data_IF_054819686330
#
_entry.id   IF_054819686330
#
_cell.length_a   1.000
_cell.length_b   1.000
_cell.length_c   1.000
_cell.angle_alpha   90.00
_cell.angle_beta   90.00
_cell.angle_gamma   90.00
#
_symmetry.space_group_name_H-M   'P 1'
#
loop_
_entity.id
_entity.type
_entity.pdbx_description
1 polymer ?
#
# COMPACT_ATOMS: atom_id res chain seq x y z
N UNK A 1 -2.76 21.28 -30.37
CA UNK A 1 -2.86 19.94 -29.50
C UNK A 1 -2.03 19.48 -28.28
N UNK A 2 -0.94 19.81 -27.78
CA UNK A 2 -0.29 20.06 -26.32
C UNK A 2 -0.77 20.59 -25.24
N UNK A 3 -1.56 21.80 -25.72
CA UNK A 3 -1.90 22.39 -24.87
C UNK A 3 -3.67 22.16 -24.15
N UNK A 4 -4.31 21.68 -25.28
CA UNK A 4 -5.89 21.21 -24.94
C UNK A 4 -5.35 19.86 -23.75
N UNK A 5 -4.68 18.90 -24.23
CA UNK A 5 -4.43 17.97 -23.17
C UNK A 5 -3.87 18.61 -21.80
N UNK A 6 -2.97 19.47 -21.66
CA UNK A 6 -2.65 19.98 -20.72
C UNK A 6 -3.39 20.96 -19.39
N UNK A 7 -4.69 21.48 -20.23
CA UNK A 7 -5.90 22.06 -19.74
C UNK A 7 -6.44 20.92 -19.53
N UNK A 8 -7.17 20.03 -20.19
CA UNK A 8 -7.57 18.94 -19.41
C UNK A 8 -7.25 18.40 -18.21
N UNK A 9 -5.79 17.95 -18.40
CA UNK A 9 -4.68 17.46 -16.91
C UNK A 9 -4.98 18.46 -15.75
N UNK A 10 -4.94 19.45 -15.82
CA UNK A 10 -5.19 20.77 -15.04
C UNK A 10 -6.03 20.59 -14.23
N UNK A 11 -7.80 20.72 -15.10
CA UNK A 11 -9.17 20.66 -14.69
C UNK A 11 -8.94 19.13 -14.12
N UNK A 12 -8.35 18.44 -13.94
CA UNK A 12 -8.63 16.99 -13.91
C UNK A 12 -8.02 16.89 -12.35
N UNK A 13 -6.50 17.23 -12.10
CA UNK A 13 -5.93 17.07 -11.39
C UNK A 13 -7.12 18.35 -10.00
N UNK A 14 -7.45 19.15 -10.43
CA UNK A 14 -8.28 19.87 -9.92
C UNK A 14 -9.22 19.13 -9.47
N UNK A 15 -9.59 18.30 -10.75
CA UNK A 15 -11.43 17.77 -10.43
C UNK A 15 -10.97 16.70 -8.63
N UNK A 16 -10.36 16.29 -8.52
CA UNK A 16 -10.09 15.06 -7.61
C UNK A 16 -9.84 16.14 -6.11
N UNK A 17 -8.59 17.19 -6.74
CA UNK A 17 -8.54 18.03 -5.57
C UNK A 17 -9.79 19.11 -5.36
N UNK A 18 -10.71 19.52 -5.60
CA UNK A 18 -12.00 20.04 -6.08
C UNK A 18 -12.99 18.94 -4.90
N UNK A 19 -13.25 17.77 -5.43
CA UNK A 19 -13.68 16.90 -5.08
C UNK A 19 -13.66 16.94 -3.47
N UNK A 20 -12.18 16.25 -3.50
CA UNK A 20 -11.52 16.27 -1.89
C UNK A 20 -11.77 17.60 -1.27
N UNK A 21 -11.62 18.79 -1.60
CA UNK A 21 -12.08 19.86 -0.82
C UNK A 21 -13.13 19.97 -0.70
N UNK A 22 -14.28 19.49 -1.19
CA UNK A 22 -15.92 19.84 -1.20
C UNK A 22 -16.22 18.90 0.09
N UNK A 23 -15.23 17.57 0.63
CA UNK A 23 -15.71 17.08 1.97
C UNK A 23 -15.58 17.76 2.91
N UNK A 24 -15.38 19.20 2.95
CA UNK A 24 -14.80 20.31 4.37
C UNK A 24 -16.52 20.90 4.33
N UNK A 25 -17.62 20.46 3.63
CA UNK A 25 -18.74 21.04 3.70
C UNK A 25 -20.07 20.30 4.06
N UNK A 26 -19.88 20.15 5.47
CA UNK A 26 -21.29 19.76 6.18
C UNK A 26 -21.90 20.88 6.66
N UNK A 27 -23.25 20.92 6.14
CA UNK A 27 -24.24 21.99 7.18
C UNK A 27 -23.81 21.82 8.70
N UNK A 28 -23.73 23.42 9.47
CA UNK A 28 -23.47 23.54 10.14
C UNK A 28 -24.67 23.25 11.18
N UNK A 29 -24.66 22.37 12.35
CA UNK A 29 -25.47 21.37 13.12
C UNK A 29 -26.50 22.63 13.49
N UNK A 30 -27.34 23.04 13.06
CA UNK A 30 -27.97 23.91 13.73
C UNK A 30 -29.49 24.55 12.84
N UNK A 31 -30.00 24.27 12.56
CA UNK A 31 -31.70 24.37 12.10
C UNK A 31 -32.53 22.72 11.77
N UNK A 32 -32.75 22.27 13.34
CA UNK A 32 -34.26 21.89 13.00
C UNK A 32 -35.06 22.67 13.83
N UNK A 33 -36.03 23.10 13.50
CA UNK A 33 -37.47 23.99 14.05
C UNK A 33 -38.48 22.93 13.61
N UNK A 34 -39.02 22.76 14.64
CA UNK A 34 -39.85 21.27 15.35
C UNK A 34 -40.98 21.95 13.84
N UNK A 35 -41.58 20.94 13.72
CA UNK A 35 -42.61 20.46 12.72
C UNK A 35 -43.47 19.51 13.50
N UNK A 36 -44.72 19.84 13.86
CA UNK A 36 -45.89 19.08 15.18
C UNK A 36 -45.97 17.73 14.62
N UNK A 37 -46.01 16.96 14.97
CA UNK A 37 -46.60 15.72 15.05
C UNK A 37 -47.00 15.23 15.91
N UNK A 38 -49.08 15.16 16.61
CA UNK A 38 -49.36 14.49 17.44
C UNK A 38 -49.51 13.23 17.61
N UNK A 39 -49.11 12.89 19.02
CA UNK A 39 -49.03 11.52 19.21
C UNK A 39 -49.76 10.92 20.63
N UNK A 40 -50.82 10.59 20.78
CA UNK A 40 -51.92 10.40 22.52
C UNK A 40 -51.41 9.80 23.28
N UNK A 41 -51.78 10.53 24.45
CA UNK A 41 -51.39 10.16 25.77
C UNK A 41 -52.57 8.59 26.38
N UNK A 42 -51.26 7.93 26.61
CA UNK A 42 -51.48 6.79 27.69
C UNK A 42 -50.46 6.77 28.55
N UNK A 43 -50.86 7.22 30.14
CA UNK A 43 -51.05 6.75 31.38
C UNK A 43 -49.61 5.96 31.44
N UNK A 44 -48.61 6.52 32.47
CA UNK A 44 -47.43 6.08 33.70
C UNK A 44 -48.81 5.14 34.65
N UNK A 45 -48.62 4.22 35.22
CA UNK A 45 -48.81 4.02 36.47
C UNK A 45 -47.30 2.57 36.95
N UNK A 46 -46.81 3.12 38.06
CA UNK A 46 -46.15 2.96 39.02
C UNK A 46 -45.94 1.17 39.70
N UNK A 47 -45.32 0.45 39.57
CA UNK A 47 -44.96 -0.33 41.18
C UNK A 47 -44.05 -1.16 40.97
N UNK A 48 -42.92 -0.85 41.61
CA UNK A 48 -42.42 -1.97 42.90
C UNK A 48 -41.94 -3.58 42.36
N UNK A 49 -40.60 -3.90 42.80
CA UNK A 49 -39.74 -4.96 43.44
C UNK A 49 -41.02 -6.23 43.64
N UNK A 50 -40.94 -7.37 42.87
CA UNK A 50 -41.03 -8.80 43.83
C UNK A 50 -39.70 -9.69 43.25
N UNK A 51 -38.81 -10.38 43.95
CA UNK A 51 -38.11 -11.60 44.05
C UNK A 51 -39.11 -12.38 43.33
N UNK A 52 -38.85 -13.39 42.58
CA UNK A 52 -39.48 -15.34 41.98
C UNK A 52 -38.24 -15.95 41.21
N UNK A 53 -37.81 -17.25 41.82
CA UNK A 53 -36.47 -18.16 41.14
C UNK A 53 -37.79 -18.53 40.10
N UNK A 54 -37.07 -18.90 38.81
CA UNK A 54 -37.61 -20.37 38.57
C UNK A 54 -36.38 -20.80 37.56
N UNK A 55 -36.37 -21.90 37.64
CA UNK A 55 -35.31 -23.14 37.45
C UNK A 55 -35.55 -23.40 35.40
N UNK A 56 -34.09 -23.79 34.78
CA UNK A 56 -33.71 -24.73 34.39
C UNK A 56 -34.66 -24.78 33.21
N UNK A 57 -34.07 -24.71 31.71
CA UNK A 57 -34.41 -25.70 30.81
C UNK A 57 -33.00 -25.19 29.48
N UNK A 58 -32.14 -26.29 29.54
CA UNK A 58 -31.30 -26.13 28.36
C UNK A 58 -31.21 -26.84 27.20
N UNK A 59 -31.45 -26.84 25.86
CA UNK A 59 -31.22 -28.13 24.90
C UNK A 59 -29.99 -28.73 24.40
N UNK A 60 -29.17 -29.62 24.86
CA UNK A 60 -28.21 -30.05 24.68
C UNK A 60 -27.61 -29.96 23.18
N UNK A 61 -25.98 -29.79 23.55
CA UNK A 61 -25.16 -30.23 22.39
C UNK A 61 -24.82 -31.39 22.13
N UNK A 62 -25.15 -31.08 20.81
CA UNK A 62 -24.40 -32.75 19.95
C UNK A 62 -23.07 -32.67 19.79
N UNK A 63 -22.39 -33.88 19.65
CA UNK A 63 -21.19 -33.91 19.47
C UNK A 63 -20.87 -33.82 17.90
N UNK A 64 -20.27 -32.55 17.21
CA UNK A 64 -19.71 -32.64 16.41
C UNK A 64 -18.57 -33.96 16.28
N UNK A 65 -18.58 -34.71 14.79
CA UNK A 65 -17.17 -35.76 14.47
C UNK A 65 -16.34 -35.08 13.94
N UNK A 66 -15.13 -35.27 13.90
CA UNK A 66 -13.88 -34.70 13.61
C UNK A 66 -13.90 -35.51 12.11
N UNK A 67 -13.68 -34.44 10.86
CA UNK A 67 -13.30 -35.07 10.16
C UNK A 67 -11.64 -35.10 9.82
N UNK A 68 -11.60 -36.01 9.43
CA UNK A 68 -10.05 -36.57 8.77
C UNK A 68 -9.76 -35.93 7.94
N UNK A 69 -8.53 -35.52 7.66
CA UNK A 69 -8.08 -35.60 6.24
C UNK A 69 -7.38 -36.50 5.43
N UNK A 70 -7.84 -36.47 4.24
CA UNK A 70 -6.96 -37.33 3.28
C UNK A 70 -6.51 -37.01 2.53
N UNK A 71 -5.26 -37.79 3.17
CA UNK A 71 -3.93 -38.28 2.13
C UNK A 71 -4.07 -39.20 1.02
N UNK A 72 -3.44 -37.96 0.08
CA UNK A 72 -3.42 -39.39 -1.18
C UNK A 72 -1.75 -39.18 -1.25
N UNK A 73 -1.42 -40.50 -1.62
CA UNK A 73 0.06 -40.87 -2.25
C UNK A 73 1.00 -40.53 -2.14
N UNK A 74 1.32 -41.51 -1.26
CA UNK A 74 2.95 -41.57 -1.16
C UNK A 74 3.39 -42.91 -2.23
N UNK A 75 4.08 -42.32 -2.89
CA UNK A 75 5.03 -43.40 -3.67
C UNK A 75 6.65 -43.37 -3.34
N UNK A 76 6.68 -44.72 -2.75
CA UNK A 76 7.35 -45.57 -1.86
C UNK A 76 8.57 -45.52 -4.03
N UNK A 77 10.49 -44.91 -3.94
CA UNK A 77 11.03 -45.57 -5.27
C UNK A 77 11.89 -45.13 -5.71
N UNK A 78 13.40 -44.86 -4.37
CA UNK A 78 14.06 -44.94 -5.20
C UNK A 78 15.24 -43.89 -5.97
N UNK A 79 16.13 -42.96 -5.22
CA UNK A 79 17.16 -42.59 -5.64
C UNK A 79 18.55 -43.37 -5.64
N UNK A 80 20.10 -42.86 -6.17
CA UNK A 80 19.86 -41.20 -6.48
C UNK A 80 21.08 -41.33 -7.33
N UNK A 81 21.13 -40.74 -8.86
CA UNK A 81 21.95 -40.81 -9.62
C UNK A 81 22.01 -39.07 -10.35
N UNK A 82 23.27 -38.57 -9.50
CA UNK A 82 23.56 -36.99 -9.90
C UNK A 82 23.65 -37.18 -11.51
N UNK A 83 24.28 -36.40 -12.06
CA UNK A 83 25.02 -35.61 -13.45
C UNK A 83 24.80 -34.21 -14.00
N UNK A 84 25.87 -33.06 -13.04
CA UNK A 84 26.32 -32.00 -13.96
C UNK A 84 26.51 -32.46 -15.20
N UNK A 85 26.07 -31.46 -16.07
CA UNK A 85 26.77 -31.63 -17.34
C UNK A 85 27.91 -30.55 -17.27
N UNK A 86 29.54 -31.16 -17.97
CA UNK A 86 31.14 -30.45 -18.23
C UNK A 86 30.85 -30.49 -19.60
N UNK A 87 31.27 -29.09 -19.55
CA UNK A 87 32.15 -28.64 -21.26
C UNK A 87 32.41 -29.67 -21.84
N UNK A 88 32.57 -30.09 -22.91
CA UNK A 88 33.67 -30.20 -23.60
C UNK A 88 33.62 -29.20 -24.89
N UNK A 89 35.36 -28.01 -24.91
CA UNK A 89 35.62 -28.10 -26.52
C UNK A 89 36.43 -28.95 -27.20
N UNK A 90 36.60 -28.30 -28.16
CA UNK A 90 37.45 -28.44 -29.25
C UNK A 90 37.87 -29.82 -29.83
N UNK A 91 37.65 -29.71 -31.06
CA UNK A 91 37.72 -30.74 -32.14
C UNK A 91 38.05 -30.01 -33.66
N UNK A 92 39.43 -29.58 -33.82
CA UNK A 92 39.90 -28.84 -35.03
C UNK A 92 39.72 -30.36 -35.53
N UNK A 93 39.16 -30.07 -37.23
CA UNK A 93 39.62 -30.80 -38.14
C UNK A 93 40.22 -30.01 -39.46
N UNK A 94 41.58 -29.69 -39.91
CA UNK A 94 41.80 -29.80 -40.71
C UNK A 94 41.02 -30.33 -42.20
N UNK A 95 40.96 -29.89 -43.62
CA UNK A 95 41.08 -30.56 -44.79
C UNK A 95 40.78 -29.80 -45.77
N UNK A 96 42.22 -29.63 -46.67
CA UNK A 96 42.77 -30.19 -48.11
C UNK A 96 42.05 -28.52 -48.84
N UNK A 97 43.29 -27.66 -49.57
CA UNK A 97 43.51 -26.64 -50.14
C UNK A 97 43.20 -27.12 -51.88
N UNK A 98 42.35 -26.78 -52.78
CA UNK A 98 42.36 -26.87 -54.09
C UNK A 98 42.80 -25.69 -54.46
N UNK A 99 44.07 -25.66 -55.19
CA UNK A 99 44.17 -24.41 -55.82
C UNK A 99 43.43 -24.35 -57.19
N UNK A 100 43.16 -22.57 -57.61
CA UNK A 100 42.98 -22.36 -59.01
C UNK A 100 41.33 -22.10 -59.63
N UNK A 101 41.37 -20.61 -59.12
CA UNK A 101 40.60 -19.81 -59.23
C UNK A 101 40.88 -18.29 -59.26
N UNK A 102 40.78 -17.87 -60.49
CA UNK A 102 41.36 -15.95 -60.54
C UNK A 102 39.89 -15.64 -60.42
N UNK A 103 39.52 -14.48 -59.40
CA UNK A 103 38.26 -13.90 -59.43
C UNK A 103 38.66 -12.62 -60.28
N UNK A 104 38.05 -12.40 -61.75
CA UNK A 104 37.80 -11.52 -62.28
C UNK A 104 37.25 -10.23 -61.56
N UNK A 105 37.08 -8.84 -61.35
CA UNK A 105 36.52 -8.00 -60.97
C UNK A 105 35.46 -7.70 -61.93
N UNK A 106 34.22 -8.03 -61.33
CA UNK A 106 32.80 -7.91 -61.71
C UNK A 106 32.77 -6.30 -61.12
N UNK A 107 31.54 -5.56 -62.73
CA UNK A 107 31.54 -4.37 -62.64
C UNK A 107 30.19 -3.35 -61.78
N UNK A 108 30.93 -2.50 -60.73
CA UNK A 108 29.89 -1.46 -60.20
C UNK A 108 29.04 -0.91 -60.61
N UNK A 109 27.97 -1.33 -60.23
CA UNK A 109 26.42 -0.32 -60.96
C UNK A 109 25.87 0.21 -59.95
N UNK A 110 25.48 1.55 -59.92
CA UNK A 110 25.11 2.30 -58.69
C UNK A 110 23.83 2.18 -58.49
N UNK A 111 23.27 3.10 -57.07
CA UNK A 111 21.82 2.89 -57.50
C UNK A 111 20.74 2.92 -56.62
N UNK A 112 20.53 2.49 -55.60
CA UNK A 112 18.72 2.87 -54.54
C UNK A 112 17.94 1.59 -54.34
N UNK A 113 17.90 1.72 -52.84
CA UNK A 113 16.82 1.37 -52.30
C UNK A 113 17.19 0.42 -50.99
N UNK A 114 16.29 1.69 -49.99
CA UNK A 114 16.38 1.09 -48.57
C UNK A 114 15.76 -0.83 -48.60
N UNK A 115 16.43 -1.21 -48.07
CA UNK A 115 16.94 -2.55 -47.57
C UNK A 115 16.87 -2.46 -45.66
N UNK A 116 15.40 -2.92 -45.40
CA UNK A 116 15.07 -3.16 -44.16
C UNK A 116 16.06 -4.24 -43.40
N UNK A 117 17.20 -3.54 -42.44
CA UNK A 117 18.16 -4.60 -41.59
C UNK A 117 16.99 -5.94 -40.97
N UNK A 118 17.31 -6.85 -41.76
CA UNK A 118 16.63 -8.35 -41.07
C UNK A 118 17.87 -8.59 -40.26
N UNK A 119 18.44 -7.50 -39.31
CA UNK A 119 19.20 -8.76 -38.05
C UNK A 119 18.21 -9.51 -37.55
N UNK A 120 18.29 -10.57 -36.83
CA UNK A 120 17.85 -11.35 -35.72
C UNK A 120 17.95 -10.60 -34.53
N UNK A 121 16.92 -9.95 -34.26
CA UNK A 121 16.70 -9.25 -32.55
C UNK A 121 16.84 -10.03 -31.74
N UNK A 122 18.27 -10.37 -30.76
CA UNK A 122 18.50 -11.30 -29.87
C UNK A 122 17.77 -11.62 -29.37
N UNK A 123 17.12 -12.70 -28.62
CA UNK A 123 15.84 -13.62 -27.87
C UNK A 123 15.84 -12.86 -26.78
N UNK A 124 16.65 -12.18 -26.32
CA UNK A 124 16.82 -10.74 -25.01
C UNK A 124 16.17 -9.90 -25.44
N UNK A 125 14.74 -9.48 -25.01
CA UNK A 125 13.95 -8.30 -25.55
C UNK A 125 14.62 -7.08 -24.38
N UNK A 126 14.73 -5.82 -25.23
CA UNK A 126 15.14 -4.57 -24.97
C UNK A 126 15.31 -5.03 -23.33
N UNK A 127 15.86 -3.78 -23.00
CA UNK A 127 16.25 -3.86 -21.39
C UNK A 127 14.93 -3.45 -20.72
N UNK A 128 14.70 -4.56 -19.51
CA UNK A 128 13.30 -3.95 -18.75
C UNK A 128 13.52 -2.95 -18.06
N UNK A 129 13.80 -1.54 -19.09
CA UNK A 129 13.82 -0.22 -18.23
C UNK A 129 12.83 0.95 -18.10
N UNK A 130 12.19 1.77 -17.75
CA UNK A 130 11.32 2.41 -17.72
C UNK A 130 11.84 3.65 -18.94
N UNK A 131 11.30 3.57 -19.72
CA UNK A 131 11.41 4.68 -21.18
C UNK A 131 11.43 5.71 -20.48
N UNK A 132 12.38 6.28 -20.30
CA UNK A 132 12.95 8.23 -20.93
C UNK A 132 11.53 8.76 -19.91
N UNK A 133 11.06 9.21 -19.16
CA UNK A 133 10.01 10.53 -19.03
C UNK A 133 10.04 11.39 -19.49
N UNK A 134 9.19 12.13 -20.24
CA UNK A 134 9.39 13.61 -20.32
C UNK A 134 8.14 14.29 -19.69
N UNK A 135 7.62 13.83 -18.17
CA UNK A 135 7.28 14.61 -17.06
C UNK A 135 7.88 13.82 -15.60
N UNK A 136 7.48 14.83 -14.80
CA UNK A 136 7.55 13.87 -13.08
C UNK A 136 6.81 12.68 -13.17
N UNK A 137 7.21 11.76 -12.17
CA UNK A 137 6.57 10.97 -11.96
C UNK A 137 5.43 10.85 -10.75
N UNK A 138 4.19 10.88 -11.08
CA UNK A 138 3.54 11.07 -10.04
C UNK A 138 2.42 10.01 -9.31
N UNK A 139 2.59 9.74 -8.04
CA UNK A 139 2.28 9.01 -7.09
C UNK A 139 0.61 9.74 -6.31
N UNK A 140 -0.36 8.84 -6.85
CA UNK A 140 -1.34 8.73 -6.07
C UNK A 140 -1.51 8.79 -4.81
N UNK A 141 -1.10 9.49 -3.36
CA UNK A 141 -1.51 9.05 -2.08
C UNK A 141 -2.65 9.17 -1.28
N UNK A 142 -3.39 7.66 -1.66
CA UNK A 142 -4.90 7.72 -1.34
C UNK A 142 -5.36 7.47 0.42
N UNK A 143 -5.22 8.36 1.25
CA UNK A 143 -6.03 7.94 2.47
C UNK A 143 -7.20 7.47 2.58
N UNK A 144 -7.62 6.31 2.77
CA UNK A 144 -8.86 5.86 2.81
C UNK A 144 -10.16 6.63 3.78
N UNK A 145 -9.55 7.23 4.34
CA UNK A 145 -10.67 8.08 5.85
C UNK A 145 -11.21 9.28 4.88
N UNK A 146 -12.29 10.22 5.34
CA UNK A 146 -12.78 11.40 5.27
C UNK A 146 -12.02 11.98 6.21
N UNK A 147 -10.95 12.11 6.39
CA UNK A 147 -10.03 13.32 7.22
C UNK A 147 -8.89 14.19 6.10
N UNK A 148 -9.29 14.92 5.41
CA UNK A 148 -8.46 16.13 4.47
C UNK A 148 -7.16 16.30 5.34
N UNK A 149 -7.47 16.69 6.59
CA UNK A 149 -6.26 17.49 7.35
C UNK A 149 -5.35 16.14 7.41
N UNK A 150 -5.66 14.93 7.45
CA UNK A 150 -4.17 13.54 7.75
C UNK A 150 -3.50 13.89 6.62
N UNK A 151 -4.32 14.09 5.17
CA UNK A 151 -3.90 13.99 3.99
C UNK A 151 -3.08 15.31 3.79
N UNK A 152 -3.06 16.22 4.24
CA UNK A 152 -2.84 17.68 4.27
C UNK A 152 -1.39 17.46 5.30
N UNK A 153 -1.66 16.65 6.26
CA UNK A 153 -0.05 16.63 7.40
C UNK A 153 0.82 15.96 6.17
N UNK A 154 0.31 14.52 5.85
CA UNK A 154 1.17 13.68 4.77
C UNK A 154 1.81 14.74 4.02
N UNK A 155 1.13 15.15 3.30
CA UNK A 155 1.86 15.88 2.23
C UNK A 155 3.04 16.64 2.09
N UNK A 156 2.62 17.41 3.62
CA UNK A 156 3.24 18.76 3.90
C UNK A 156 4.71 17.83 4.86
N UNK A 157 4.71 16.58 5.29
CA UNK A 157 5.64 15.73 5.81
C UNK A 157 6.81 15.34 4.51
N UNK A 158 6.07 15.17 3.65
CA UNK A 158 6.87 14.81 2.26
C UNK A 158 7.40 15.71 1.68
N UNK A 159 7.38 17.13 1.75
CA UNK A 159 7.70 18.10 0.34
C UNK A 159 8.86 18.42 0.55
N UNK A 160 9.49 18.61 2.32
CA UNK A 160 11.35 18.79 1.70
C UNK A 160 11.78 17.66 1.16
N UNK A 161 11.57 16.13 1.21
CA UNK A 161 12.13 15.21 0.67
C UNK A 161 12.49 14.70 -0.38
N UNK A 162 11.17 15.35 -1.68
CA UNK A 162 10.80 14.38 -2.56
C UNK A 162 11.67 15.28 -3.50
N UNK A 163 12.18 14.28 -4.85
CA UNK A 163 12.89 14.40 -5.26
C UNK A 163 12.08 15.37 -6.43
N UNK A 164 13.30 16.04 -7.51
CA UNK A 164 12.07 17.28 -8.46
C UNK A 164 11.79 16.19 -9.46
N UNK A 165 12.13 14.98 -9.53
CA UNK A 165 11.19 14.26 -10.54
C UNK A 165 10.08 13.69 -10.24
N UNK A 166 9.94 14.00 -8.69
CA UNK A 166 8.90 13.01 -8.43
C UNK A 166 7.22 13.96 -7.67
N UNK A 167 5.97 13.77 -8.50
CA UNK A 167 5.37 14.91 -7.24
C UNK A 167 4.13 13.82 -6.68
N UNK A 168 3.52 14.27 -5.60
CA UNK A 168 2.74 13.48 -4.77
C UNK A 168 1.12 14.04 -4.84
N UNK A 169 0.20 13.37 -5.08
CA UNK A 169 -0.92 13.92 -5.55
C UNK A 169 -1.92 13.25 -3.91
N UNK A 170 -2.34 14.00 -3.14
CA UNK A 170 -3.60 13.54 -2.15
C UNK A 170 -4.64 13.42 -2.50
N UNK A 171 -5.08 12.35 -2.28
CA UNK A 171 -6.47 11.91 -2.48
C UNK A 171 -7.01 11.62 -0.81
N UNK A 172 -8.39 11.87 -0.78
CA UNK A 172 -9.20 11.82 0.79
C UNK A 172 -10.38 11.19 -0.07
N UNK A 173 -10.76 9.96 0.84
CA UNK A 173 -12.21 8.90 0.50
C UNK A 173 -13.47 10.06 0.77
N UNK A 174 -14.54 10.16 -0.02
CA UNK A 174 -15.31 11.23 0.31
C UNK A 174 -16.42 10.54 1.11
N UNK A 175 -17.31 11.50 1.84
CA UNK A 175 -18.28 10.97 2.64
C UNK A 175 -19.19 9.62 1.76
N UNK A 176 -19.61 8.35 2.02
CA UNK A 176 -19.45 8.03 3.82
C UNK A 176 -18.56 7.43 4.32
N UNK A 177 -17.22 7.49 3.66
CA UNK A 177 -15.85 7.20 4.35
C UNK A 177 -15.75 7.32 6.01
N UNK A 178 -14.97 6.37 6.64
CA UNK A 178 -14.67 6.60 8.01
C UNK A 178 -14.23 7.86 7.95
N UNK A 179 -13.87 8.45 9.34
CA UNK A 179 -13.09 9.65 9.86
C UNK A 179 -11.67 8.94 10.06
N UNK A 180 -11.91 7.63 10.64
CA UNK A 180 -10.34 6.98 10.78
C UNK A 180 -10.53 5.45 10.91
N UNK A 181 -9.19 5.02 10.72
CA UNK A 181 -9.54 3.68 9.85
C UNK A 181 -9.47 2.93 11.71
N UNK A 182 -10.05 2.26 12.56
CA UNK A 182 -9.91 1.35 14.03
C UNK A 182 -10.11 0.07 14.02
N UNK A 183 -11.31 -0.31 12.81
CA UNK A 183 -11.02 -1.70 12.46
C UNK A 183 -11.27 -1.97 11.67
N UNK A 184 -11.83 -3.64 11.47
CA UNK A 184 -11.91 -4.56 10.02
C UNK A 184 -13.18 -3.91 9.38
N UNK A 185 -14.29 -3.44 9.84
CA UNK A 185 -15.36 -2.96 9.49
C UNK A 185 -15.00 -1.11 8.61
N UNK A 186 -13.94 -0.89 9.46
CA UNK A 186 -13.78 0.96 8.75
C UNK A 186 -12.93 0.22 7.68
N UNK A 187 -12.19 0.08 7.33
CA UNK A 187 -11.23 -0.79 6.21
C UNK A 187 -12.02 -1.64 5.27
N UNK A 188 -13.01 -2.02 5.21
CA UNK A 188 -14.06 -2.60 4.35
C UNK A 188 -14.62 -1.30 3.79
N UNK A 189 -15.57 -0.43 4.41
CA UNK A 189 -16.49 0.43 4.18
C UNK A 189 -15.33 1.29 3.10
N UNK A 190 -14.36 2.00 3.91
CA UNK A 190 -13.35 2.95 2.83
C UNK A 190 -12.92 1.77 1.32
N UNK A 191 -12.39 1.08 1.67
CA UNK A 191 -12.19 0.06 0.56
C UNK A 191 -13.27 -0.10 -0.21
N UNK A 192 -14.68 0.03 0.06
CA UNK A 192 -15.66 -0.24 -1.08
C UNK A 192 -16.32 1.68 -1.74
N UNK A 193 -15.77 2.37 -0.76
CA UNK A 193 -15.81 3.85 -1.04
C UNK A 193 -15.00 4.23 -2.37
N UNK A 194 -13.74 4.24 -1.76
CA UNK A 194 -12.45 4.11 -2.32
C UNK A 194 -12.26 3.92 -4.10
N UNK A 195 -12.97 2.33 -4.23
CA UNK A 195 -12.01 1.46 -5.14
C UNK A 195 -13.78 2.44 -6.32
N UNK A 196 -15.02 2.20 -5.38
CA UNK A 196 -16.43 2.99 -6.37
C UNK A 196 -15.45 4.48 -7.22
N UNK A 197 -15.38 5.52 -6.43
CA UNK A 197 -14.95 6.92 -6.42
C UNK A 197 -14.09 6.86 -7.50
N UNK A 198 -12.41 5.98 -7.23
CA UNK A 198 -11.22 6.20 -7.83
C UNK A 198 -11.96 5.73 -9.67
N UNK A 199 -12.70 4.81 -9.15
CA UNK A 199 -13.38 4.59 -11.02
C UNK A 199 -14.08 5.27 -11.93
N UNK A 200 -14.51 6.24 -11.47
CA UNK A 200 -14.96 7.24 -12.09
C UNK A 200 -13.94 8.06 -12.99
N UNK A 201 -12.95 8.19 -12.13
CA UNK A 201 -11.83 8.46 -12.63
C UNK A 201 -10.41 7.76 -13.27
N UNK A 202 -11.14 6.24 -13.27
CA UNK A 202 -10.31 5.23 -14.57
C UNK A 202 -9.69 5.86 -15.81
N UNK A 203 -9.07 5.46 -16.42
CA UNK A 203 -8.45 5.70 -17.92
C UNK A 203 -9.59 4.83 -18.80
N UNK A 204 -9.75 5.22 -20.08
CA UNK A 204 -10.14 4.62 -21.17
C UNK A 204 -10.34 3.03 -21.33
N UNK A 205 -9.09 2.61 -20.84
CA UNK A 205 -8.42 1.43 -21.28
C UNK A 205 -8.16 0.73 -20.13
N UNK A 206 -7.99 1.51 -18.75
CA UNK A 206 -8.36 0.83 -17.06
C UNK A 206 -7.36 0.55 -16.53
N UNK A 207 -6.47 1.19 -17.07
CA UNK A 207 -5.11 0.41 -16.97
C UNK A 207 -4.47 1.15 -15.80
N UNK A 208 -4.70 2.52 -15.60
CA UNK A 208 -4.85 3.55 -13.99
C UNK A 208 -5.97 4.51 -14.00
N UNK A 209 -6.27 5.44 -12.83
CA UNK A 209 -6.80 5.67 -12.09
C UNK A 209 -6.00 7.34 -13.31
N UNK A 210 -6.57 7.88 -13.85
CA UNK A 210 -6.60 9.27 -14.85
C UNK A 210 -4.64 9.02 -15.25
N UNK A 211 -3.55 9.67 -14.90
CA UNK A 211 -2.32 9.84 -15.68
C UNK A 211 -1.30 9.25 -14.74
N UNK A 212 -1.80 8.29 -13.15
CA UNK A 212 -1.11 8.24 -11.87
C UNK A 212 -0.11 6.88 -12.45
N UNK A 213 1.39 7.26 -12.13
CA UNK A 213 2.33 5.90 -12.43
C UNK A 213 2.29 5.39 -11.20
N UNK A 214 1.84 4.92 -10.28
CA UNK A 214 1.68 4.67 -9.17
C UNK A 214 0.73 5.01 -7.94
N UNK A 215 0.04 3.92 -6.88
CA UNK A 215 -0.65 4.63 -5.97
C UNK A 215 -0.19 3.99 -4.42
N UNK A 216 -0.16 4.83 -3.81
CA UNK A 216 0.23 4.62 -2.37
C UNK A 216 -1.15 4.39 -1.15
N UNK A 217 -1.42 3.25 -0.67
CA UNK A 217 -2.45 3.59 0.37
C UNK A 217 -2.03 4.05 1.54
N UNK A 218 -1.97 4.41 1.91
CA UNK A 218 -2.15 6.26 3.23
C UNK A 218 -2.55 5.08 4.32
N UNK A 219 -2.68 4.05 4.68
CA UNK A 219 -3.35 3.17 5.94
C UNK A 219 -1.92 2.07 6.40
N UNK A 220 -1.91 2.10 7.88
CA UNK A 220 -0.57 1.49 8.49
C UNK A 220 -1.38 0.19 8.81
N UNK A 221 -2.23 -0.81 8.46
CA UNK A 221 -2.78 -2.14 8.44
C UNK A 221 -2.70 -2.84 6.99
N UNK A 222 -2.90 -3.63 7.44
CA UNK A 222 -3.41 -4.80 5.90
C UNK A 222 -4.30 -4.13 5.41
N UNK A 223 -4.71 -3.13 4.74
CA UNK A 223 -5.79 -3.12 4.24
C UNK A 223 -6.30 -3.32 3.05
N UNK A 224 -7.76 -4.26 2.67
CA UNK A 224 -8.02 -4.83 1.58
C UNK A 224 -8.16 -3.97 0.83
N UNK A 225 -8.26 -2.42 0.47
CA UNK A 225 -8.07 -1.82 -0.73
C UNK A 225 -6.55 -1.98 -1.61
N UNK A 226 -5.75 -2.32 -0.90
CA UNK A 226 -4.08 -2.60 -1.69
C UNK A 226 -4.30 -3.63 -2.46
N UNK A 227 -4.68 -4.65 -2.65
CA UNK A 227 -5.17 -5.68 -2.98
C UNK A 227 -6.22 -5.55 -4.35
N UNK A 228 -6.85 -5.34 -3.57
CA UNK A 228 -8.38 -4.12 -4.69
C UNK A 228 -7.64 -3.68 -5.74
N UNK A 229 -7.12 -2.75 -5.57
CA UNK A 229 -6.22 -1.96 -5.92
C UNK A 229 -5.37 -2.32 -7.53
N UNK A 230 -4.23 -3.45 -6.66
CA UNK A 230 -3.61 -3.80 -7.40
C UNK A 230 -4.35 -5.14 -8.52
N UNK A 231 -5.73 -5.94 -8.31
CA UNK A 231 -7.08 -6.07 -9.25
C UNK A 231 -6.91 -5.13 -10.56
N UNK A 232 -7.38 -3.77 -10.33
CA UNK A 232 -8.07 -2.78 -10.92
C UNK A 232 -7.36 -2.21 -11.55
N UNK A 233 -5.77 -2.19 -11.44
CA UNK A 233 -4.96 -0.95 -11.91
C UNK A 233 -3.80 -1.88 -12.46
N UNK A 234 -3.35 -1.21 -13.81
CA UNK A 234 -2.06 -2.12 -14.12
C UNK A 234 -0.67 -1.23 -13.59
N UNK A 235 -0.53 -0.46 -12.51
CA UNK A 235 0.13 0.56 -11.73
C UNK A 235 0.95 -0.46 -10.65
N UNK A 236 2.08 0.45 -10.07
CA UNK A 236 2.93 -0.60 -8.66
C UNK A 236 1.30 -0.02 -7.75
N UNK A 237 1.05 -0.35 -6.73
CA UNK A 237 0.31 -0.43 -5.73
C UNK A 237 1.09 -0.74 -4.62
N UNK A 238 0.99 -0.11 -3.38
CA UNK A 238 2.10 0.25 -2.24
C UNK A 238 1.37 0.04 -1.01
N UNK A 239 1.15 -0.79 0.09
CA UNK A 239 0.62 0.16 1.36
C UNK A 239 1.67 0.80 1.80
N UNK A 240 1.52 2.05 3.02
CA UNK A 240 2.71 2.31 4.08
C UNK A 240 3.11 1.39 5.24
N UNK A 241 2.19 0.75 5.20
CA UNK A 241 3.00 -1.01 6.13
C UNK A 241 3.51 -1.29 5.65
N UNK A 242 3.27 -2.10 4.05
CA UNK A 242 4.56 -3.17 3.88
C UNK A 242 6.06 -2.53 3.59
N UNK A 243 5.61 -1.41 2.66
CA UNK A 243 6.70 -0.34 2.19
C UNK A 243 7.30 -0.27 3.18
N UNK A 244 7.23 0.93 4.57
CA UNK A 244 7.96 0.49 5.86
C UNK A 244 8.61 -0.46 6.54
N UNK A 245 8.33 -1.62 6.47
CA UNK A 245 8.76 -3.00 6.63
C UNK A 245 9.80 -3.19 6.02
N UNK A 246 9.81 -3.42 4.77
CA UNK A 246 10.56 -3.57 3.09
C UNK A 246 12.10 -2.30 3.69
N UNK A 247 11.65 -1.46 3.88
CA UNK A 247 12.62 -0.23 4.14
C UNK A 247 13.46 -1.08 5.71
N UNK A 248 12.84 -0.79 6.15
CA UNK A 248 12.93 -1.15 7.53
C UNK A 248 14.23 -2.15 7.99
N UNK A 249 13.84 -3.33 7.08
CA UNK A 249 14.85 -4.58 6.76
C UNK A 249 15.91 -4.30 6.10
N UNK A 250 15.84 -3.64 5.37
CA UNK A 250 17.13 -2.78 4.43
C UNK A 250 18.19 -1.76 5.89
N UNK A 251 17.39 -1.21 6.59
CA UNK A 251 18.01 -0.22 6.92
C UNK A 251 18.48 -1.29 8.24
N UNK A 252 18.05 -2.05 8.90
CA UNK A 252 18.96 -2.67 10.16
C UNK A 252 18.28 -3.98 10.27
N UNK A 253 18.76 -4.99 11.62
CA UNK A 253 18.40 -6.40 11.27
C UNK A 253 17.06 -6.45 11.95
N UNK A 254 16.81 -6.01 12.77
CA UNK A 254 15.58 -6.16 13.60
C UNK A 254 14.63 -4.90 13.72
N UNK A 255 13.28 -5.11 13.65
CA UNK A 255 12.29 -3.58 13.38
C UNK A 255 11.44 -3.97 14.27
N UNK A 256 11.29 -3.18 15.54
CA UNK A 256 9.91 -2.55 16.10
C UNK A 256 8.96 -1.34 15.54
N UNK A 257 7.66 -1.41 15.82
CA UNK A 257 6.39 -0.39 15.54
C UNK A 257 5.80 -0.15 16.61
N UNK A 258 6.14 1.61 16.51
CA UNK A 258 5.08 1.99 17.21
C UNK A 258 3.69 2.00 17.12
N UNK A 259 2.48 1.43 17.77
CA UNK A 259 1.02 1.47 17.52
C UNK A 259 1.04 2.88 18.41
N UNK A 260 -0.56 3.06 17.86
CA UNK A 260 -1.61 3.96 17.72
C UNK A 260 -1.76 3.64 19.33
N UNK A 261 -2.51 2.58 19.08
CA UNK A 261 -3.51 1.44 20.21
C UNK A 261 -3.08 -0.16 20.43
N UNK A 262 -3.35 -0.70 21.44
CA UNK A 262 -3.18 -1.56 21.76
C UNK A 262 -4.40 -2.41 20.51
N UNK A 263 -5.39 -2.08 20.48
CA UNK A 263 -5.64 -3.41 18.94
C UNK A 263 -4.62 -3.46 17.75
N UNK A 264 -4.12 -1.95 17.55
CA UNK A 264 -3.56 -2.00 16.37
C UNK A 264 -1.97 -2.61 16.35
N UNK A 265 -1.35 -2.91 17.75
CA UNK A 265 -0.60 -3.82 18.02
C UNK A 265 -0.64 -5.12 17.65
N UNK A 266 -2.23 -5.60 18.03
CA UNK A 266 -2.24 -6.49 17.61
C UNK A 266 -2.56 -7.23 15.97
N UNK A 267 -3.12 -6.41 15.57
CA UNK A 267 -3.30 -5.83 13.72
C UNK A 267 -1.93 -6.07 13.24
N UNK A 268 -0.82 -4.99 13.84
CA UNK A 268 0.46 -4.90 13.16
C UNK A 268 1.44 -6.85 13.19
N UNK A 269 1.02 -7.24 14.47
CA UNK A 269 1.55 -8.56 14.74
C UNK A 269 1.19 -9.41 13.79
N UNK A 270 -0.01 -10.13 13.21
CA UNK A 270 -0.60 -10.23 12.38
C UNK A 270 -0.49 -10.02 11.25
N UNK A 271 -0.29 -8.89 11.07
CA UNK A 271 0.19 -8.28 9.30
C UNK A 271 1.56 -8.52 9.00
N UNK A 272 2.38 -8.26 9.80
CA UNK A 272 3.67 -8.64 9.83
C UNK A 272 4.24 -10.58 9.81
N UNK A 273 3.19 -11.12 10.27
CA UNK A 273 3.45 -12.68 10.23
C UNK A 273 2.41 -12.84 8.35
N UNK A 274 1.51 -12.41 8.56
CA UNK A 274 1.05 -12.49 6.84
C UNK A 274 2.26 -11.95 5.52
N UNK A 275 2.89 -11.33 6.01
CA UNK A 275 4.05 -10.83 5.17
C UNK A 275 5.18 -11.67 5.41
N UNK A 276 5.36 -12.64 6.51
CA UNK A 276 6.29 -13.54 6.64
C UNK A 276 7.76 -12.86 7.08
N UNK A 277 7.44 -11.61 7.99
CA UNK A 277 8.49 -11.29 8.37
C UNK A 277 8.89 -11.11 10.08
N UNK A 278 8.45 -12.20 10.64
CA UNK A 278 8.17 -12.38 11.98
C UNK A 278 9.28 -12.91 13.11
N UNK A 279 10.22 -13.24 11.74
CA UNK A 279 11.54 -13.46 11.87
C UNK A 279 12.48 -12.02 12.53
N UNK A 280 11.88 -10.96 12.03
CA UNK A 280 12.72 -10.02 12.10
C UNK A 280 12.69 -9.09 12.98
N UNK A 281 11.07 -9.60 13.57
CA UNK A 281 10.19 -8.76 14.43
C UNK A 281 10.16 -8.48 15.76
N UNK A 282 10.99 -7.47 16.18
CA UNK A 282 11.01 -7.22 17.66
C UNK A 282 9.90 -7.14 18.67
N UNK A 283 8.73 -6.76 18.15
CA UNK A 283 7.43 -6.03 18.90
C UNK A 283 6.97 -5.12 17.97
N UNK A 284 5.40 -5.02 18.65
CA UNK A 284 4.61 -3.54 18.56
C UNK A 284 4.32 -3.16 19.70
N UNK A 285 4.71 -1.71 20.12
CA UNK A 285 4.04 -1.15 21.51
C UNK A 285 3.42 -0.19 21.30
N UNK A 286 2.26 0.14 22.13
CA UNK A 286 0.95 1.01 21.99
C UNK A 286 1.37 2.44 22.60
N UNK A 287 1.75 3.24 21.86
CA UNK A 287 1.94 4.53 22.95
C UNK A 287 0.39 5.10 23.87
N UNK A 288 -0.46 4.07 23.23
CA UNK A 288 -1.92 4.29 23.83
C UNK A 288 -2.80 5.95 23.44
N UNK A 289 -2.92 6.28 22.66
CA UNK A 289 -3.57 7.67 21.92
C UNK A 289 -4.94 7.31 22.48
N UNK A 290 -5.64 8.31 22.97
CA UNK A 290 -7.43 8.58 22.76
C UNK A 290 -7.30 8.69 21.09
N UNK A 291 -8.59 8.58 20.92
CA UNK A 291 -9.32 8.94 19.75
C UNK A 291 -9.21 10.51 19.08
N UNK A 292 -9.26 11.14 20.49
CA UNK A 292 -8.96 12.77 20.63
C UNK A 292 -7.52 13.14 20.15
N UNK A 293 -6.71 12.39 20.78
CA UNK A 293 -5.14 12.98 20.68
C UNK A 293 -4.74 12.49 19.07
N UNK A 294 -5.34 11.46 18.70
CA UNK A 294 -4.81 10.47 17.09
C UNK A 294 -5.33 12.14 16.29
N UNK A 295 -6.64 12.35 16.58
CA UNK A 295 -6.87 13.37 15.61
C UNK A 295 -6.38 15.10 15.34
N UNK A 296 -6.24 15.27 17.07
CA UNK A 296 -5.27 16.73 17.26
C UNK A 296 -3.76 16.80 16.66
N UNK A 297 -3.48 15.27 16.49
CA UNK A 297 -1.59 15.51 16.29
C UNK A 297 -1.63 16.08 15.04
N UNK A 298 -2.56 16.43 14.21
CA UNK A 298 -2.31 17.25 12.65
C UNK A 298 -2.38 18.68 12.90
N UNK A 299 -2.83 19.10 14.06
CA UNK A 299 -3.03 20.58 13.94
C UNK A 299 -2.07 21.08 15.73
N UNK A 300 -1.49 20.42 16.05
CA UNK A 300 -0.97 20.71 17.24
C UNK A 300 0.52 21.10 16.34
N UNK A 301 1.02 22.10 17.02
CA UNK A 301 2.68 22.56 16.67
C UNK A 301 3.48 22.27 18.31
N UNK A 302 3.00 21.27 19.38
CA UNK A 302 3.84 20.88 20.02
C UNK A 302 2.83 19.82 21.12
N UNK A 303 3.98 18.13 21.32
CA UNK A 303 2.85 17.30 22.21
C UNK A 303 2.95 17.97 23.25
N UNK A 304 1.41 17.13 23.39
CA UNK A 304 1.82 17.35 25.63
C UNK A 304 3.16 16.52 25.98
N UNK A 305 3.69 17.17 26.78
CA UNK A 305 4.71 16.50 28.05
C UNK A 305 4.37 14.90 27.93
N UNK A 306 3.18 14.29 28.46
CA UNK A 306 2.54 13.49 28.86
C UNK A 306 2.66 12.49 27.47
N UNK A 307 2.19 13.07 26.39
CA UNK A 307 2.11 11.77 25.06
C UNK A 307 3.51 12.03 25.06
N UNK A 308 4.37 12.82 24.81
CA UNK A 308 5.60 12.81 24.89
C UNK A 308 6.38 12.00 25.74
N UNK A 309 6.24 11.69 26.74
CA UNK A 309 6.76 10.57 27.71
C UNK A 309 6.42 9.31 27.40
N UNK A 310 4.82 8.63 26.85
CA UNK A 310 4.73 7.77 26.18
C UNK A 310 5.16 7.41 24.89
N UNK A 311 5.34 8.13 24.27
CA UNK A 311 5.97 8.10 22.72
C UNK A 311 7.78 7.16 22.92
N UNK A 312 8.38 8.07 24.20
CA UNK A 312 9.36 7.43 24.78
C UNK A 312 9.76 6.73 25.29
N UNK A 313 8.63 6.50 26.33
CA UNK A 313 8.49 4.85 26.56
C UNK A 313 8.51 3.74 25.68
N UNK A 314 7.66 3.79 24.84
CA UNK A 314 7.56 2.20 23.82
C UNK A 314 8.55 2.52 22.83
N UNK A 315 9.05 3.57 22.21
CA UNK A 315 10.34 3.31 21.65
C UNK A 315 11.25 2.99 22.90
N UNK A 316 11.77 3.25 23.33
CA UNK A 316 13.21 2.36 24.33
C UNK A 316 12.44 0.85 24.52
N UNK A 317 11.09 0.94 25.02
CA UNK A 317 10.81 -0.70 25.20
C UNK A 317 10.65 -1.32 24.29
N UNK A 318 10.80 -0.90 22.71
CA UNK A 318 10.66 -1.76 21.51
C UNK A 318 12.48 -1.74 21.43
N UNK A 319 13.54 -0.52 21.76
CA UNK A 319 14.64 -1.26 21.68
C UNK A 319 15.56 -2.09 22.88
N UNK A 320 14.74 -2.04 23.93
CA UNK A 320 15.46 -2.98 24.76
C UNK A 320 14.92 -4.62 24.26
N UNK A 321 13.93 -4.51 23.52
CA UNK A 321 13.57 -5.84 22.69
C UNK A 321 14.16 -5.93 21.93
N UNK A 322 15.86 -5.37 21.40
CA UNK A 322 16.36 -5.61 20.56
C UNK A 322 15.91 -5.49 19.20
N UNK A 323 15.39 -4.29 18.87
CA UNK A 323 14.82 -3.36 17.68
C UNK A 323 16.11 -2.14 17.16
N UNK A 324 16.56 -2.44 16.43
CA UNK A 324 17.52 -0.99 15.78
C UNK A 324 16.94 -0.83 14.83
N UNK A 325 15.69 -0.65 15.00
CA UNK A 325 14.93 0.14 13.79
C UNK A 325 13.65 0.16 14.57
N UNK A 326 12.99 1.64 14.41
CA UNK A 326 12.08 1.55 14.68
C UNK A 326 10.57 2.23 13.20
N UNK A 327 9.56 1.93 13.73
CA UNK A 327 8.79 1.88 12.49
C UNK A 327 7.34 2.93 12.56
N UNK A 328 7.20 4.15 12.46
CA UNK A 328 6.12 5.01 13.39
C UNK A 328 4.77 4.37 12.45
N UNK A 329 4.24 3.49 13.18
CA UNK A 329 3.41 2.44 12.71
C UNK A 329 1.25 3.67 13.07
N UNK A 330 1.77 4.27 12.10
CA UNK A 330 0.10 5.12 11.78
C UNK A 330 0.67 6.50 10.36
N UNK A 331 -0.14 6.87 9.88
CA UNK A 331 -0.38 7.56 8.89
C UNK A 331 0.18 8.73 9.94
N UNK A 332 -0.69 9.21 10.74
CA UNK A 332 -0.58 10.24 11.88
C UNK A 332 0.43 10.76 12.52
N UNK A 333 1.61 9.83 12.19
CA UNK A 333 2.38 10.40 13.01
C UNK A 333 3.73 10.76 12.10
N UNK A 334 3.50 11.08 10.88
CA UNK A 334 4.27 11.29 9.77
C UNK A 334 4.37 13.09 10.34
N UNK A 335 3.77 13.70 11.29
CA UNK A 335 4.09 15.05 12.20
C UNK A 335 5.57 14.88 12.72
N UNK A 336 6.18 15.48 12.28
CA UNK A 336 7.96 16.09 12.43
C UNK A 336 7.72 16.20 14.29
N UNK A 337 6.94 16.21 14.96
CA UNK A 337 7.49 16.57 16.51
C UNK A 337 7.18 14.89 17.30
N UNK A 338 6.62 14.13 16.33
CA UNK A 338 5.89 12.46 16.52
C UNK A 338 7.32 11.72 16.56
N UNK A 339 8.22 12.08 15.25
CA UNK A 339 9.08 11.94 15.05
C UNK A 339 9.82 11.91 15.69
N UNK A 340 10.64 13.39 15.79
CA UNK A 340 11.45 14.13 16.74
C UNK A 340 11.37 13.17 17.93
N UNK A 341 10.19 12.99 18.88
CA UNK A 341 10.62 12.47 20.45
C UNK A 341 10.55 11.10 20.24
N UNK A 342 10.73 10.32 18.86
CA UNK A 342 11.14 9.23 18.81
C UNK A 342 12.73 9.08 18.65
N UNK A 343 13.04 9.68 17.82
CA UNK A 343 14.26 9.67 17.47
C UNK A 343 15.26 10.51 19.11
N UNK A 344 14.65 11.21 19.35
CA UNK A 344 15.27 11.74 20.78
C UNK A 344 15.38 10.42 21.97
N UNK A 345 14.08 9.46 22.22
CA UNK A 345 14.41 8.71 22.65
C UNK A 345 15.22 7.52 22.85
N UNK A 346 15.85 7.07 21.27
CA UNK A 346 16.52 6.31 20.90
C UNK A 346 17.98 6.54 20.97
N UNK A 347 18.24 8.25 21.18
CA UNK A 347 19.70 8.37 21.12
C UNK A 347 20.78 7.74 22.43
N UNK A 348 21.95 7.51 22.07
CA UNK A 348 22.69 7.08 23.32
C UNK A 348 23.57 7.82 24.22
N UNK A 349 24.13 7.68 25.01
CA UNK A 349 24.97 8.51 26.20
C UNK A 349 25.03 9.84 25.50
N UNK A 350 26.02 9.66 24.93
CA UNK A 350 26.56 10.52 23.85
C UNK A 350 25.87 11.60 22.90
N UNK A 351 24.53 10.87 23.00
CA UNK A 351 23.40 11.44 21.89
C UNK A 351 23.59 11.06 20.45
N UNK A 352 24.33 10.52 19.88
CA UNK A 352 24.24 9.81 18.72
C UNK A 352 23.29 8.59 18.51
N UNK A 353 22.82 8.70 16.99
CA UNK A 353 21.91 7.93 16.48
C UNK A 353 22.14 6.68 16.71
N UNK A 354 21.72 5.84 17.25
CA UNK A 354 22.28 4.56 16.82
C UNK A 354 20.99 3.37 16.47
N UNK A 355 20.17 4.14 16.73
CA UNK A 355 19.11 2.99 16.47
C UNK A 355 17.94 3.82 15.42
N UNK A 356 17.54 3.64 14.05
CA UNK A 356 16.66 4.23 13.11
C UNK A 356 15.39 4.55 13.30
N UNK A 357 14.65 5.31 13.11
CA UNK A 357 13.42 5.91 13.23
C UNK A 357 12.87 6.19 11.38
N UNK A 358 11.59 5.19 11.37
CA UNK A 358 11.38 5.48 9.87
C UNK A 358 9.81 5.93 9.55
N UNK A 359 10.11 6.79 9.17
CA UNK A 359 8.78 7.33 8.40
C UNK A 359 7.89 6.36 7.87
N UNK A 360 6.70 6.16 8.24
CA UNK A 360 5.83 5.16 7.13
C UNK A 360 5.70 5.28 5.89
N UNK A 361 4.88 6.46 5.56
CA UNK A 361 4.68 7.60 4.83
C UNK A 361 5.74 7.63 3.62
N UNK A 362 6.46 8.58 4.07
CA UNK A 362 7.89 8.46 3.49
C UNK A 362 8.59 7.16 2.91
N UNK A 363 8.69 6.13 3.54
CA UNK A 363 9.39 4.76 3.11
C UNK A 363 8.58 4.05 1.90
N UNK A 364 7.09 4.33 2.14
CA UNK A 364 6.27 3.93 0.97
C UNK A 364 6.21 4.64 -0.55
N UNK A 365 6.29 6.14 -0.06
CA UNK A 365 6.90 6.90 -1.22
C UNK A 365 7.79 6.61 -2.06
N UNK A 366 8.58 6.06 -1.00
CA UNK A 366 10.51 6.30 -1.40
C UNK A 366 10.38 4.58 -2.26
N UNK A 367 9.74 3.37 -1.55
CA UNK A 367 9.24 2.54 -1.97
C UNK A 367 8.82 2.55 -3.69
N UNK A 368 8.00 3.08 -3.96
CA UNK A 368 6.44 3.76 -5.07
C UNK A 368 7.83 3.78 -5.85
N UNK A 369 8.46 5.46 -5.75
CA UNK A 369 9.14 5.69 -6.33
C UNK A 369 10.24 4.90 -7.16
N UNK A 370 11.10 4.03 -6.59
CA UNK A 370 12.12 3.08 -6.64
C UNK A 370 11.39 1.97 -8.12
N UNK A 371 9.92 1.74 -7.62
CA UNK A 371 9.49 0.48 -8.86
C UNK A 371 9.06 1.19 -10.19
N UNK A 372 8.87 2.44 -9.89
CA UNK A 372 8.16 3.19 -11.38
C UNK A 372 9.34 3.42 -12.21
N UNK A 373 10.31 3.90 -10.98
CA UNK A 373 11.84 4.30 -11.80
C UNK A 373 12.67 2.52 -12.82
N UNK A 374 11.73 1.45 -11.97
CA UNK A 374 12.33 0.21 -12.70
C UNK A 374 11.32 0.21 -13.95
N UNK A 375 9.90 0.30 -14.05
CA UNK A 375 9.06 0.34 -14.84
C UNK A 375 8.35 -0.83 -15.09
N UNK A 376 8.32 -1.27 -14.11
CA UNK A 376 7.56 -3.14 -14.13
C UNK A 376 6.37 -2.42 -13.20
N UNK A 377 4.94 -2.59 -13.70
CA UNK A 377 3.73 -3.26 -12.84
C UNK A 377 3.58 -3.99 -12.26
N UNK A 378 2.35 -3.69 -11.58
CA UNK A 378 1.76 -5.19 -11.11
C UNK A 378 1.45 -6.18 -11.65
N UNK A 379 1.71 -7.71 -11.50
CA UNK A 379 1.57 -8.79 -12.51
C UNK A 379 0.63 -9.31 -12.51
N UNK A 380 -0.16 -9.09 -14.04
CA UNK A 380 -1.85 -9.42 -13.71
C UNK A 380 -2.20 -11.08 -14.11
N UNK A 381 -0.91 -11.42 -14.35
CA UNK A 381 -0.37 -13.60 -14.91
C UNK A 381 -1.61 -14.07 -13.70
N UNK A 382 -1.68 -13.51 -12.17
CA UNK A 382 -1.89 -14.31 -11.08
C UNK A 382 -2.76 -13.93 -10.33
N UNK A 383 -3.17 -14.03 -9.09
CA UNK A 383 -3.78 -13.29 -7.86
C UNK A 383 -4.57 -11.88 -8.58
N UNK A 384 -3.98 -11.42 -8.90
CA UNK A 384 -4.13 -9.91 -8.91
C UNK A 384 -4.46 -9.33 -10.81
N UNK A 385 -5.14 -10.89 -11.34
CA UNK A 385 -5.89 -10.50 -12.63
C UNK A 385 -6.71 -9.46 -12.70
N UNK A 386 -6.73 -8.63 -13.68
CA UNK A 386 -8.03 -7.80 -13.77
C UNK A 386 -9.47 -7.98 -13.60
N UNK A 387 -10.39 -7.94 -12.70
CA UNK A 387 -11.57 -7.65 -12.30
C UNK A 387 -12.69 -7.67 -13.15
N UNK A 388 -12.40 -7.04 -13.86
CA UNK A 388 -13.16 -6.25 -14.90
C UNK A 388 -13.93 -7.26 -16.03
N UNK A 389 -13.42 -8.18 -16.21
CA UNK A 389 -13.41 -9.28 -17.17
C UNK A 389 -14.55 -10.37 -16.77
N UNK A 390 -13.75 -10.70 -15.11
CA UNK A 390 -14.74 -11.40 -14.67
C UNK A 390 -16.38 -11.37 -14.50
N UNK A 391 -15.87 -9.90 -13.81
CA UNK A 391 -17.29 -9.02 -13.53
C UNK A 391 -18.26 -9.19 -14.75
N UNK A 392 -17.92 -8.66 -16.28
CA UNK A 392 -18.82 -8.57 -16.85
C UNK A 392 -19.25 -9.57 -17.74
N UNK A 393 -18.36 -11.01 -17.61
CA UNK A 393 -19.03 -12.10 -18.01
C UNK A 393 -20.14 -12.59 -17.39
N UNK A 394 -19.90 -12.20 -16.10
CA UNK A 394 -21.52 -12.11 -14.86
C UNK A 394 -22.32 -11.37 -15.39
N UNK A 395 -22.42 -10.32 -16.41
CA UNK A 395 -23.37 -9.60 -16.74
C UNK A 395 -23.84 -8.24 -15.70
N UNK A 396 -22.11 -8.21 -15.08
CA UNK A 396 -22.17 -7.09 -14.10
C UNK A 396 -21.61 -5.71 -14.71
N UNK A 397 -22.51 -4.97 -15.01
CA UNK A 397 -21.76 -3.87 -15.45
C UNK A 397 -20.96 -2.46 -14.96
N UNK A 398 -21.50 -2.73 -13.44
CA UNK A 398 -21.51 -1.92 -12.17
C UNK A 398 -20.34 -2.18 -11.57
N UNK A 399 -19.74 -1.34 -10.77
CA UNK A 399 -19.21 -1.48 -9.25
C UNK A 399 -19.63 -1.77 -7.88
#
# INVERSE_FOLDING_TARGET
>A
MADQRQIEQNDIQQSILSDSQNANNQPDGSQYQSSQYREPIMNRRSRTNTHQDYQQDSPAMQPAMPLMPQHSGMNQGAGPSGSRPQSRGAGLNAGVLHPGFVPQPLPTRPGTSSGQSTQPKSPFTAAVTAAPRNRPSQILLINPTSNSQLTMTMLNSLKPILPSQLEIIGYTAPYPAPTATETQVDMALSSEIVVRDLAKYATNNGETVKNFDALLVASFTAHPLITALRESYDVPVVGILEGSLYVSRMLGARFGILATTNRHRVQQTDAVQALGLSHFFSGSEAVHFSPAEVLSLSTQSQLPDDLTQRIKHAARTLVAKGADTLIMGSESFSSNEVIRAAKDAVRDEDGRRTVNVVDCVEAGVMCLNALVGMGVPTSKKGLYRGEREGRRARGQTWL
#
